data_IF_335970363313
#
_entry.id   IF_335970363313
#
_cell.length_a   1.000
_cell.length_b   1.000
_cell.length_c   1.000
_cell.angle_alpha   90.00
_cell.angle_beta   90.00
_cell.angle_gamma   90.00
#
_symmetry.space_group_name_H-M   'P 1'
#
loop_
_entity.id
_entity.type
_entity.pdbx_description
1 polymer ?
#
# COMPACT_ATOMS: atom_id res chain seq x y z
N UNK A 1 29.66 3.43 13.86
CA UNK A 1 29.84 3.30 15.22
C UNK A 1 28.15 4.28 15.57
N UNK A 2 27.77 4.06 16.74
CA UNK A 2 26.09 4.55 17.26
C UNK A 2 26.38 5.93 17.79
N UNK A 3 26.17 6.35 18.20
CA UNK A 3 25.09 7.14 19.39
C UNK A 3 24.12 8.50 18.87
N UNK A 4 23.09 8.70 19.22
CA UNK A 4 21.85 8.22 20.03
C UNK A 4 22.34 8.90 21.64
N UNK A 5 21.77 10.01 22.01
CA UNK A 5 21.23 10.66 23.44
C UNK A 5 20.65 11.12 23.49
N UNK A 6 19.60 10.83 24.10
CA UNK A 6 18.64 11.34 24.52
C UNK A 6 18.69 11.57 26.12
N UNK A 7 18.27 12.85 26.89
CA UNK A 7 18.05 12.17 28.34
C UNK A 7 16.51 12.70 28.38
N UNK A 8 15.37 12.62 28.67
CA UNK A 8 14.34 12.32 29.75
C UNK A 8 14.03 13.21 30.46
N UNK A 9 13.33 13.93 30.87
CA UNK A 9 12.27 14.49 32.07
C UNK A 9 12.44 15.80 32.83
N UNK A 10 10.88 16.35 32.99
CA UNK A 10 10.04 16.16 33.71
C UNK A 10 8.69 16.82 34.03
N UNK A 11 7.55 16.42 34.60
CA UNK A 11 6.27 16.76 34.46
C UNK A 11 6.03 17.96 35.49
N UNK A 12 5.40 19.07 35.47
CA UNK A 12 4.34 19.13 36.25
C UNK A 12 2.74 19.45 35.63
N UNK A 13 1.78 19.35 36.05
CA UNK A 13 1.43 18.94 37.64
C UNK A 13 -0.19 19.67 38.29
N UNK A 14 -1.12 18.95 37.76
CA UNK A 14 -2.39 19.93 37.99
C UNK A 14 -3.54 18.50 38.42
N UNK A 15 -3.49 18.09 40.10
CA UNK A 15 -4.62 17.89 40.10
C UNK A 15 -6.03 18.47 40.00
N UNK A 16 -7.02 18.16 40.19
CA UNK A 16 -8.55 18.52 40.73
C UNK A 16 -9.29 17.00 41.12
N UNK A 17 -10.03 17.03 41.57
CA UNK A 17 -10.61 15.64 41.77
C UNK A 17 -12.10 15.12 41.70
N UNK A 18 -12.26 13.85 41.65
CA UNK A 18 -13.28 12.87 42.27
C UNK A 18 -14.50 13.07 41.57
N UNK A 19 -15.74 12.08 40.98
CA UNK A 19 -15.72 10.48 41.43
C UNK A 19 -15.45 9.70 40.72
N UNK A 20 -15.02 8.23 41.42
CA UNK A 20 -15.34 6.50 40.96
C UNK A 20 -16.78 6.04 40.75
N UNK A 21 -16.57 5.95 39.62
CA UNK A 21 -17.34 4.57 39.53
C UNK A 21 -16.62 3.06 39.30
N UNK A 22 -17.03 2.45 40.04
CA UNK A 22 -15.90 0.93 40.52
C UNK A 22 -17.03 0.08 39.60
N UNK A 23 -16.51 -0.28 38.07
CA UNK A 23 -16.82 -1.37 37.71
C UNK A 23 -16.34 -2.63 37.39
N UNK A 24 -16.64 -3.55 38.75
CA UNK A 24 -15.66 -4.95 38.81
C UNK A 24 -16.73 -5.80 38.25
N UNK A 25 -15.85 -5.87 37.10
CA UNK A 25 -16.20 -7.61 36.04
C UNK A 25 -14.71 -8.48 36.25
N UNK A 26 -14.20 -8.62 37.23
CA UNK A 26 -13.04 -9.69 36.87
C UNK A 26 -13.82 -10.85 36.86
N UNK A 27 -13.99 -11.65 35.99
CA UNK A 27 -14.43 -13.62 36.11
C UNK A 27 -14.05 -14.00 34.77
N UNK A 28 -13.05 -14.48 34.75
CA UNK A 28 -12.54 -15.54 34.34
C UNK A 28 -12.36 -15.86 33.30
N UNK A 29 -11.33 -15.70 32.51
CA UNK A 29 -11.07 -15.99 31.09
C UNK A 29 -9.25 -16.95 31.39
N UNK A 30 -9.94 -18.12 32.25
CA UNK A 30 -8.94 -18.51 32.41
C UNK A 30 -9.49 -20.49 31.90
N UNK A 31 -9.54 -20.20 30.16
CA UNK A 31 -9.82 -21.62 29.61
C UNK A 31 -8.97 -22.04 29.21
N UNK A 32 -7.49 -22.35 29.91
CA UNK A 32 -6.85 -23.19 29.05
C UNK A 32 -7.29 -24.30 27.81
N UNK A 33 -7.05 -24.24 26.90
CA UNK A 33 -7.59 -24.50 25.61
C UNK A 33 -5.74 -24.67 24.97
N UNK A 34 -5.28 -26.17 25.19
CA UNK A 34 -3.96 -26.15 24.99
C UNK A 34 -4.07 -25.60 23.58
N UNK A 35 -3.18 -24.42 23.45
CA UNK A 35 -2.54 -23.97 22.13
C UNK A 35 -1.79 -24.92 21.61
N UNK A 36 -1.95 -25.42 20.49
CA UNK A 36 -1.45 -26.73 19.76
C UNK A 36 0.24 -25.43 18.86
N UNK A 37 1.35 -25.69 19.66
CA UNK A 37 1.89 -24.87 18.58
C UNK A 37 1.51 -24.67 17.33
N UNK A 38 1.16 -23.37 16.76
CA UNK A 38 0.40 -22.88 15.63
C UNK A 38 2.01 -23.06 14.53
N UNK A 39 2.18 -24.42 14.28
CA UNK A 39 3.04 -24.90 13.39
C UNK A 39 2.64 -24.68 11.57
N UNK A 40 2.77 -23.44 10.89
CA UNK A 40 2.27 -23.08 9.69
C UNK A 40 1.04 -23.11 9.17
N UNK A 41 0.59 -22.18 8.46
CA UNK A 41 -0.37 -22.10 8.09
C UNK A 41 -0.92 -23.41 7.43
N UNK A 42 -1.89 -23.48 6.91
CA UNK A 42 -2.84 -25.01 6.06
C UNK A 42 -2.47 -24.76 4.79
N UNK A 43 -2.09 -25.20 3.99
CA UNK A 43 -1.30 -25.75 2.95
C UNK A 43 -2.80 -24.69 1.73
N UNK A 44 -3.96 -25.51 2.24
CA UNK A 44 -5.65 -24.47 1.92
C UNK A 44 -5.79 -22.98 1.98
N UNK A 45 -5.25 -22.66 3.25
CA UNK A 45 -4.94 -20.87 3.20
C UNK A 45 -3.91 -20.42 2.44
N UNK A 46 -2.79 -20.71 2.12
CA UNK A 46 -1.78 -20.64 1.65
C UNK A 46 -2.30 -20.20 0.20
N UNK A 47 -3.17 -21.76 -0.42
CA UNK A 47 -3.75 -21.03 -1.79
C UNK A 47 -4.78 -20.11 -1.91
N UNK A 48 -5.58 -20.53 -0.97
CA UNK A 48 -6.91 -18.90 -1.13
C UNK A 48 -6.32 -17.53 -0.99
N UNK A 49 -5.28 -17.89 -0.17
CA UNK A 49 -4.44 -16.07 0.17
C UNK A 49 -4.15 -15.72 -1.69
N UNK A 50 -3.54 -16.99 -1.95
CA UNK A 50 -2.65 -16.54 -3.20
C UNK A 50 -3.53 -16.17 -4.48
N UNK A 51 -4.81 -16.89 -4.42
CA UNK A 51 -5.90 -16.25 -5.44
C UNK A 51 -6.79 -15.11 -5.26
N UNK A 52 -7.06 -14.35 -3.82
CA UNK A 52 -6.83 -12.76 -3.39
C UNK A 52 -6.33 -11.83 -3.64
N UNK A 53 -4.52 -12.28 -3.53
CA UNK A 53 -3.63 -12.05 -4.34
C UNK A 53 -3.55 -11.53 -6.00
N UNK A 54 -3.90 -12.49 -6.40
CA UNK A 54 -4.28 -12.60 -7.90
C UNK A 54 -5.58 -11.65 -8.21
N UNK A 55 -6.36 -11.50 -7.63
CA UNK A 55 -7.61 -10.96 -7.68
C UNK A 55 -7.06 -9.16 -7.22
N UNK A 56 -6.41 -9.55 -6.34
CA UNK A 56 -5.97 -7.77 -6.11
C UNK A 56 -5.53 -6.86 -7.28
N UNK A 57 -3.96 -7.97 -7.89
CA UNK A 57 -3.19 -7.59 -9.28
C UNK A 57 -3.74 -7.62 -10.22
N UNK A 58 -4.53 -8.22 -10.27
CA UNK A 58 -5.63 -7.84 -11.65
C UNK A 58 -6.35 -6.73 -11.92
N UNK A 59 -7.16 -6.69 -10.69
CA UNK A 59 -7.72 -5.19 -10.05
C UNK A 59 -7.08 -4.29 -10.30
N UNK A 60 -5.84 -4.08 -9.96
CA UNK A 60 -4.80 -3.34 -10.01
C UNK A 60 -4.59 -2.73 -10.92
N UNK A 61 -4.45 -3.92 -12.12
CA UNK A 61 -3.84 -3.63 -13.41
C UNK A 61 -4.93 -2.93 -13.93
N UNK A 62 -6.03 -3.29 -13.51
CA UNK A 62 -7.77 -3.43 -14.74
C UNK A 62 -7.60 -1.48 -14.56
N UNK A 63 -7.93 -1.86 -12.84
CA UNK A 63 -8.02 0.07 -12.56
C UNK A 63 -6.74 1.06 -13.25
N UNK A 64 -5.59 0.54 -13.01
CA UNK A 64 -4.19 1.38 -13.74
C UNK A 64 -4.95 1.70 -15.02
N UNK A 65 -5.33 0.67 -15.86
CA UNK A 65 -5.74 0.78 -17.25
C UNK A 65 -6.81 1.78 -17.42
N UNK A 66 -7.53 1.33 -17.16
CA UNK A 66 -9.04 2.85 -17.23
C UNK A 66 -8.55 3.94 -16.48
N UNK A 67 -7.71 4.33 -15.65
CA UNK A 67 -7.46 5.56 -15.09
C UNK A 67 -6.69 6.35 -16.09
N UNK A 68 -5.50 5.37 -16.93
CA UNK A 68 -4.43 6.10 -18.05
C UNK A 68 -5.54 6.29 -18.91
N UNK A 69 -6.63 5.70 -19.49
CA UNK A 69 -7.35 5.60 -20.52
C UNK A 69 -8.40 7.06 -20.12
N UNK A 70 -8.50 7.92 -19.16
CA UNK A 70 -9.12 8.38 -19.01
C UNK A 70 -8.37 9.99 -19.00
N UNK A 71 -7.40 9.95 -17.83
CA UNK A 71 -6.57 10.75 -18.28
C UNK A 71 -6.04 11.32 -19.60
N UNK A 72 -5.80 9.96 -20.58
CA UNK A 72 -5.33 10.33 -21.91
C UNK A 72 -6.43 11.31 -22.59
N UNK A 73 -8.22 10.18 -22.50
CA UNK A 73 -8.88 11.25 -23.24
C UNK A 73 -9.16 12.89 -22.57
N UNK A 74 -9.16 12.84 -21.65
CA UNK A 74 -9.11 13.93 -20.72
C UNK A 74 -8.34 15.36 -21.47
N UNK A 75 -7.05 14.62 -21.46
CA UNK A 75 -5.66 15.72 -22.06
C UNK A 75 -6.21 15.87 -23.41
N UNK A 76 -6.51 14.91 -24.46
CA UNK A 76 -6.94 15.20 -25.48
C UNK A 76 -7.84 16.40 -25.74
N UNK A 77 -8.95 16.27 -25.10
CA UNK A 77 -10.54 16.72 -25.02
C UNK A 77 -9.44 18.20 -24.92
N UNK A 78 -8.79 18.53 -23.60
CA UNK A 78 -7.49 19.92 -23.53
C UNK A 78 -7.36 20.67 -24.09
N UNK A 79 -6.75 19.53 -24.66
CA UNK A 79 -5.94 20.21 -26.13
C UNK A 79 -6.57 20.68 -27.37
N UNK A 80 -7.59 20.08 -27.76
CA UNK A 80 -8.44 20.64 -28.49
C UNK A 80 -9.16 22.12 -27.89
N UNK A 81 -9.33 22.22 -26.87
CA UNK A 81 -10.26 23.17 -26.19
C UNK A 81 -9.03 24.35 -26.27
N UNK A 82 -7.71 24.36 -25.70
CA UNK A 82 -6.76 25.08 -25.99
C UNK A 82 -5.37 24.59 -25.95
N UNK A 83 -4.49 25.13 -27.10
CA UNK A 83 -3.13 24.80 -27.30
C UNK A 83 -2.29 25.04 -26.62
N UNK A 84 -2.49 26.23 -25.71
CA UNK A 84 -1.34 26.56 -25.19
C UNK A 84 -1.57 26.06 -23.47
N UNK A 85 -1.92 24.86 -23.28
CA UNK A 85 -1.93 24.11 -22.15
C UNK A 85 -1.00 22.89 -22.31
N UNK A 86 -0.33 23.56 -22.96
CA UNK A 86 0.88 22.48 -23.64
C UNK A 86 1.87 22.83 -22.02
N UNK A 87 1.97 23.55 -21.36
CA UNK A 87 3.11 24.24 -20.27
C UNK A 87 2.55 22.75 -19.07
N UNK A 88 1.35 22.10 -18.75
CA UNK A 88 0.85 21.17 -17.84
C UNK A 88 1.62 19.98 -18.67
N UNK A 89 2.22 19.29 -19.50
CA UNK A 89 2.59 18.09 -20.23
C UNK A 89 4.03 17.93 -19.07
N UNK A 90 4.79 18.33 -19.16
CA UNK A 90 6.01 18.52 -18.59
C UNK A 90 6.33 17.91 -17.73
N UNK A 91 5.03 18.31 -16.30
CA UNK A 91 5.00 18.04 -15.59
C UNK A 91 4.89 16.46 -15.16
N UNK A 92 3.93 16.34 -16.12
CA UNK A 92 2.72 15.07 -16.16
C UNK A 92 3.42 13.89 -16.71
N UNK A 93 4.03 14.51 -17.19
CA UNK A 93 5.50 13.55 -18.48
C UNK A 93 6.73 12.80 -17.66
N UNK A 94 7.07 13.28 -16.61
CA UNK A 94 8.04 13.21 -15.81
C UNK A 94 7.46 12.21 -14.82
N UNK A 95 6.30 12.42 -14.18
CA UNK A 95 5.60 11.55 -13.05
C UNK A 95 5.16 10.35 -14.00
N UNK A 96 4.58 10.43 -15.30
CA UNK A 96 4.39 9.33 -16.17
C UNK A 96 5.80 8.77 -16.26
N UNK A 97 7.21 9.15 -16.98
CA UNK A 97 7.92 8.44 -17.32
C UNK A 97 8.59 7.36 -15.98
N UNK A 98 8.39 8.10 -14.24
CA UNK A 98 8.81 6.96 -13.47
C UNK A 98 7.56 5.89 -13.15
N UNK A 99 6.16 6.48 -14.06
CA UNK A 99 5.42 5.01 -14.07
C UNK A 99 5.82 3.86 -14.54
N UNK A 100 6.16 4.40 -15.92
CA UNK A 100 6.43 3.57 -17.56
C UNK A 100 8.17 3.09 -16.93
N UNK A 101 8.59 3.59 -16.59
CA UNK A 101 9.94 2.47 -15.96
C UNK A 101 9.78 2.12 -14.96
N UNK A 102 9.23 1.94 -13.84
CA UNK A 102 8.60 1.08 -12.61
C UNK A 102 7.62 -0.07 -13.74
N UNK A 103 6.96 0.02 -14.02
CA UNK A 103 5.70 -1.10 -15.17
C UNK A 103 7.27 -2.10 -15.64
N UNK A 104 7.53 -1.47 -16.97
CA UNK A 104 8.56 -1.76 -17.85
C UNK A 104 9.73 -2.66 -17.11
N UNK A 105 10.55 -2.51 -15.90
CA UNK A 105 10.80 -2.81 -14.85
C UNK A 105 10.08 -3.91 -13.91
N UNK A 106 9.34 -3.98 -13.82
CA UNK A 106 8.29 -5.31 -13.20
C UNK A 106 7.75 -6.75 -14.29
N UNK A 107 7.41 -5.66 -15.54
CA UNK A 107 7.08 -6.69 -16.64
C UNK A 107 8.68 -7.49 -16.99
N UNK A 108 9.68 -6.84 -17.28
CA UNK A 108 10.55 -7.61 -17.07
C UNK A 108 11.44 -8.61 -16.59
N UNK A 109 10.99 -8.03 -15.06
CA UNK A 109 11.45 -8.85 -14.36
C UNK A 109 10.87 -9.93 -13.84
N UNK A 110 9.13 -9.93 -14.02
CA UNK A 110 8.50 -11.22 -14.25
C UNK A 110 8.37 -12.61 -14.95
N UNK A 111 9.64 -12.17 -15.74
CA UNK A 111 9.49 -13.48 -16.52
C UNK A 111 11.10 -14.11 -15.89
N UNK A 112 11.71 -13.96 -14.80
CA UNK A 112 13.05 -14.17 -14.01
C UNK A 112 12.43 -14.52 -12.94
N UNK A 113 12.00 -13.71 -12.15
CA UNK A 113 11.49 -13.57 -10.60
C UNK A 113 10.85 -14.63 -10.00
N UNK A 114 9.72 -15.39 -11.01
CA UNK A 114 9.09 -16.63 -10.50
C UNK A 114 7.31 -16.43 -10.76
N UNK A 115 6.60 -17.21 -9.85
CA UNK A 115 5.51 -16.86 -9.96
C UNK A 115 5.08 -15.11 -9.64
N UNK A 116 4.18 -14.91 -10.61
CA UNK A 116 3.70 -13.73 -11.02
C UNK A 116 3.35 -12.75 -9.50
N UNK A 117 2.28 -13.59 -9.14
CA UNK A 117 1.58 -12.79 -8.23
C UNK A 117 2.60 -12.59 -6.75
N UNK A 118 3.49 -13.70 -6.36
CA UNK A 118 4.97 -13.22 -5.06
C UNK A 118 5.83 -12.71 -5.76
N UNK A 119 5.86 -11.87 -7.23
CA UNK A 119 6.57 -11.02 -7.70
C UNK A 119 5.99 -9.67 -7.41
N UNK A 120 4.69 -9.53 -7.87
CA UNK A 120 3.88 -8.14 -7.57
C UNK A 120 4.03 -8.08 -6.19
N UNK A 121 3.58 -8.99 -5.35
CA UNK A 121 3.27 -8.48 -3.72
C UNK A 121 4.61 -7.94 -3.41
N UNK A 122 5.83 -8.71 -3.60
CA UNK A 122 6.78 -8.55 -3.48
C UNK A 122 7.94 -6.97 -3.82
N UNK A 123 7.31 -6.58 -5.01
CA UNK A 123 7.64 -5.63 -5.63
C UNK A 123 6.31 -4.36 -4.98
N UNK A 124 5.41 -4.46 -4.80
CA UNK A 124 4.58 -3.57 -4.02
C UNK A 124 4.98 -3.43 -2.65
N UNK A 125 5.69 -3.96 -2.17
CA UNK A 125 5.96 -4.32 -0.43
C UNK A 125 7.48 -3.21 -0.95
N UNK A 126 8.69 -2.98 -1.41
CA UNK A 126 9.51 -2.22 -1.61
C UNK A 126 9.22 -0.83 -2.27
N UNK A 127 8.50 -0.68 -3.63
CA UNK A 127 8.04 0.29 -4.23
C UNK A 127 6.19 0.09 -4.42
N UNK A 128 6.01 1.25 -3.51
CA UNK A 128 4.43 1.37 -3.68
C UNK A 128 4.05 1.67 -4.28
N UNK A 129 4.50 2.79 -4.85
CA UNK A 129 3.99 3.30 -6.10
C UNK A 129 3.85 2.26 -7.49
N UNK A 130 4.02 1.22 -7.14
CA UNK A 130 3.64 0.42 -8.74
C UNK A 130 2.63 0.08 -8.95
N UNK A 131 2.04 -0.31 -9.97
CA UNK A 131 0.49 0.18 -10.90
C UNK A 131 0.14 1.69 -9.84
N UNK A 132 0.54 2.97 -9.46
CA UNK A 132 -0.08 3.48 -9.45
C UNK A 132 0.13 4.73 -10.34
N UNK A 133 -1.14 5.10 -11.11
CA UNK A 133 -0.71 5.97 -12.20
C UNK A 133 -0.79 7.15 -11.44
N UNK A 134 -0.11 8.21 -12.15
CA UNK A 134 -0.09 9.63 -11.22
C UNK A 134 -1.21 10.45 -11.57
N UNK A 135 -1.02 11.19 -10.77
CA UNK A 135 -2.25 12.32 -10.56
C UNK A 135 -2.06 13.40 -11.32
N UNK A 136 -2.70 13.94 -12.37
CA UNK A 136 -2.38 15.19 -13.24
C UNK A 136 -2.95 16.38 -12.14
N UNK A 137 -2.25 17.48 -11.77
CA UNK A 137 -3.25 18.48 -10.95
C UNK A 137 -3.15 19.30 -11.60
#
# INVERSE_FOLDING_TARGET
FLKLTEPFQSCSGLRAAIPALTSVVSQNFRRSRAQKPESQPSAEFMRELRVDLETVYVGQVCLSWEYLHWQYTRFRDMLDADPDYRGNFRRAADEFQTFLVLLTRFIEDEKFKGPRVDNYVKNRCVQRSLLQVPLIK
#
